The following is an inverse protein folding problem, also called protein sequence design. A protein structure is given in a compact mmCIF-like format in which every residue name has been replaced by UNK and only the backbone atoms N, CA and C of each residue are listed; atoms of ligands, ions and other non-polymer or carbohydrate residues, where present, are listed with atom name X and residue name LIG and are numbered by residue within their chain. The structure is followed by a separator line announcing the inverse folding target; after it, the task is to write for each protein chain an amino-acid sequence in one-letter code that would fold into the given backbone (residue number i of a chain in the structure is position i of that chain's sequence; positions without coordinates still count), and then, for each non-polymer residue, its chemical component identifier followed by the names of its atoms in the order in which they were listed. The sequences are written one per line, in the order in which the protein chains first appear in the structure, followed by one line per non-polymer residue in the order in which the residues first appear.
data_IF_328302203359
#
_entry.id   IF_328302203359
#
_cell.length_a   1.000
_cell.length_b   1.000
_cell.length_c   1.000
_cell.angle_alpha   90.00
_cell.angle_beta   90.00
_cell.angle_gamma   90.00
#
_symmetry.space_group_name_H-M   'P 1'
#
loop_
_entity.id
_entity.type
_entity.pdbx_description
1 polymer ?
#
# COMPACT_ATOMS: atom_id res chain seq x y z
N UNK A 1 -48.37 -35.86 -5.54
CA UNK A 1 -46.97 -35.56 -6.71
C UNK A 1 -47.31 -34.15 -6.55
N UNK A 2 -48.00 -33.07 -5.68
CA UNK A 2 -48.57 -32.00 -6.10
C UNK A 2 -47.29 -31.06 -5.96
N UNK A 3 -46.10 -31.00 -5.43
CA UNK A 3 -45.03 -29.90 -5.06
C UNK A 3 -43.87 -29.76 -5.48
N UNK A 4 -43.76 -30.59 -6.51
CA UNK A 4 -42.65 -30.40 -7.29
C UNK A 4 -42.51 -29.18 -8.04
N UNK A 5 -43.37 -28.52 -8.26
CA UNK A 5 -43.34 -26.99 -8.92
C UNK A 5 -42.50 -26.16 -7.97
N UNK A 6 -42.83 -26.15 -6.46
CA UNK A 6 -42.50 -24.98 -5.61
C UNK A 6 -40.76 -25.09 -5.86
N UNK A 7 -40.55 -26.20 -5.85
CA UNK A 7 -38.39 -26.43 -6.11
C UNK A 7 -38.21 -25.74 -7.12
N UNK A 8 -39.13 -25.81 -8.39
CA UNK A 8 -38.36 -25.01 -9.40
C UNK A 8 -38.59 -23.46 -9.38
N UNK A 9 -39.66 -23.32 -8.72
CA UNK A 9 -39.68 -21.54 -8.31
C UNK A 9 -38.81 -21.19 -7.66
N UNK A 10 -38.18 -21.95 -6.38
CA UNK A 10 -37.52 -21.62 -5.69
C UNK A 10 -35.81 -21.66 -6.07
N UNK A 11 -35.99 -22.72 -7.09
CA UNK A 11 -34.55 -22.99 -7.74
C UNK A 11 -34.04 -20.90 -8.94
N UNK A 12 -35.69 -20.65 -9.53
CA UNK A 12 -35.67 -20.01 -10.20
C UNK A 12 -35.14 -18.28 -9.47
N UNK A 13 -35.83 -18.14 -8.31
CA UNK A 13 -35.52 -17.33 -7.73
C UNK A 13 -34.16 -17.01 -7.09
N UNK A 14 -33.55 -18.03 -6.56
CA UNK A 14 -32.12 -18.02 -6.05
C UNK A 14 -30.88 -17.86 -7.51
N UNK A 15 -31.49 -18.49 -8.23
CA UNK A 15 -30.50 -18.11 -9.70
C UNK A 15 -31.00 -16.77 -9.72
N UNK A 16 -31.67 -16.16 -9.83
CA UNK A 16 -32.24 -14.25 -9.98
C UNK A 16 -31.19 -13.58 -9.20
N UNK A 17 -31.80 -14.33 -7.77
CA UNK A 17 -30.84 -13.31 -6.96
C UNK A 17 -29.46 -13.27 -7.22
N UNK A 18 -28.89 -14.37 -7.43
CA UNK A 18 -27.12 -14.39 -7.86
C UNK A 18 -27.27 -13.78 -8.86
N UNK A 19 -27.51 -13.75 -9.95
CA UNK A 19 -27.75 -13.28 -11.34
C UNK A 19 -27.50 -11.47 -11.11
N UNK A 20 -28.58 -11.03 -10.24
CA UNK A 20 -28.92 -9.91 -9.85
C UNK A 20 -27.10 -8.96 -9.04
N UNK A 21 -27.25 -10.34 -7.88
CA UNK A 21 -25.39 -10.05 -7.18
C UNK A 21 -24.68 -9.62 -8.03
N UNK A 22 -24.17 -10.33 -9.00
CA UNK A 22 -23.06 -10.64 -9.71
C UNK A 22 -23.39 -9.91 -10.84
N UNK A 23 -24.27 -9.64 -11.35
CA UNK A 23 -25.03 -8.03 -12.40
C UNK A 23 -24.35 -6.70 -11.51
N UNK A 24 -24.98 -6.80 -10.44
CA UNK A 24 -24.65 -5.40 -9.88
C UNK A 24 -23.46 -5.40 -9.06
N UNK A 25 -22.71 -6.32 -8.80
CA UNK A 25 -21.78 -6.30 -8.33
C UNK A 25 -20.10 -6.04 -9.59
N UNK A 26 -20.27 -6.49 -10.78
CA UNK A 26 -19.83 -6.59 -11.70
C UNK A 26 -20.00 -5.23 -12.70
N UNK A 27 -20.66 -4.26 -11.87
CA UNK A 27 -20.74 -2.93 -13.03
C UNK A 27 -19.66 -2.82 -13.17
N UNK A 28 -19.27 -1.68 -14.25
CA UNK A 28 -18.03 -1.04 -14.33
C UNK A 28 -18.32 0.19 -13.15
N UNK A 29 -17.50 0.93 -12.71
CA UNK A 29 -17.50 2.63 -11.50
C UNK A 29 -17.60 3.44 -12.73
N UNK A 30 -18.11 4.05 -13.07
CA UNK A 30 -18.30 5.47 -13.87
C UNK A 30 -17.59 5.96 -12.28
N UNK A 31 -16.17 6.89 -12.56
CA UNK A 31 -15.87 7.65 -11.97
C UNK A 31 -15.79 9.30 -12.55
N UNK A 32 -16.96 10.29 -11.91
CA UNK A 32 -16.98 11.09 -12.65
C UNK A 32 -15.97 11.93 -13.05
N UNK A 33 -15.36 12.06 -13.87
CA UNK A 33 -14.39 13.06 -14.40
C UNK A 33 -14.74 14.42 -14.42
N UNK A 34 -14.23 15.33 -13.20
CA UNK A 34 -14.55 16.88 -13.10
C UNK A 34 -13.52 17.87 -13.98
N UNK A 35 -14.64 18.24 -14.75
CA UNK A 35 -14.34 19.34 -16.11
C UNK A 35 -13.34 20.16 -16.22
N UNK A 36 -12.88 20.18 -14.96
CA UNK A 36 -11.78 21.14 -14.69
C UNK A 36 -10.28 20.17 -14.67
N UNK A 37 -9.97 19.66 -15.68
CA UNK A 37 -8.73 19.49 -15.53
C UNK A 37 -7.81 20.84 -15.88
N UNK A 38 -7.56 21.42 -14.87
CA UNK A 38 -6.24 22.82 -15.20
C UNK A 38 -5.34 22.29 -16.25
N UNK A 39 -4.60 22.79 -16.85
CA UNK A 39 -3.72 22.35 -17.50
C UNK A 39 -2.46 23.05 -16.74
N UNK A 40 -2.27 21.87 -15.88
CA UNK A 40 -0.64 21.84 -14.82
C UNK A 40 0.07 20.83 -15.87
N UNK A 41 0.49 21.74 -16.67
CA UNK A 41 1.62 21.22 -17.50
C UNK A 41 1.69 19.52 -18.14
N UNK A 42 1.21 19.41 -18.90
CA UNK A 42 1.48 17.69 -18.69
C UNK A 42 2.15 16.56 -18.32
N UNK A 43 1.50 16.13 -17.02
CA UNK A 43 2.17 15.25 -16.35
C UNK A 43 2.08 13.94 -16.87
N UNK A 44 2.12 13.67 -17.90
CA UNK A 44 1.98 12.12 -18.21
C UNK A 44 2.21 11.02 -17.89
N UNK A 45 3.26 11.35 -16.97
CA UNK A 45 4.26 10.16 -16.37
C UNK A 45 5.34 10.44 -15.11
N UNK A 46 4.73 9.64 -14.12
CA UNK A 46 5.34 10.00 -12.57
C UNK A 46 6.73 9.61 -13.01
N UNK A 47 7.62 11.27 -12.39
CA UNK A 47 8.94 11.01 -12.06
C UNK A 47 9.78 10.19 -11.31
N UNK A 48 10.39 9.25 -11.71
CA UNK A 48 11.30 7.78 -11.74
C UNK A 48 12.79 8.66 -11.55
N UNK A 49 13.41 8.42 -10.23
CA UNK A 49 14.67 8.67 -10.22
C UNK A 49 15.44 7.81 -9.39
N UNK A 50 16.83 7.95 -9.12
CA UNK A 50 17.55 7.09 -8.48
C UNK A 50 17.18 7.38 -6.44
N UNK A 51 16.57 8.46 -6.70
CA UNK A 51 16.37 8.63 -5.00
C UNK A 51 14.66 7.94 -4.37
N UNK A 52 13.70 7.19 -5.65
CA UNK A 52 12.92 6.49 -5.41
C UNK A 52 13.37 5.17 -5.05
N UNK A 53 12.74 4.85 -3.73
CA UNK A 53 13.14 3.33 -3.55
C UNK A 53 12.47 2.16 -4.70
N UNK A 54 13.38 1.15 -5.61
CA UNK A 54 12.85 0.51 -5.87
C UNK A 54 13.16 -1.18 -6.06
N UNK A 55 12.44 -2.05 -6.17
CA UNK A 55 12.93 -3.21 -5.87
C UNK A 55 12.20 -4.04 -7.22
N UNK A 56 13.06 -5.01 -7.70
CA UNK A 56 12.98 -6.30 -8.71
C UNK A 56 13.73 -6.23 -9.36
N UNK A 57 13.63 -5.91 -11.00
CA UNK A 57 15.02 -5.98 -12.07
C UNK A 57 15.82 -4.88 -11.79
N UNK A 58 17.05 -4.74 -12.19
CA UNK A 58 18.19 -3.75 -12.08
C UNK A 58 17.94 -2.83 -13.26
N UNK A 59 17.33 -3.64 -14.70
CA UNK A 59 17.34 -3.09 -16.25
C UNK A 59 16.18 -3.30 -16.39
N UNK A 60 15.03 -3.08 -15.96
CA UNK A 60 13.63 -3.39 -15.86
C UNK A 60 13.39 -2.66 -17.38
N UNK A 61 12.29 -4.24 -18.15
CA UNK A 61 11.43 -3.55 -19.05
C UNK A 61 9.95 -2.98 -19.02
N UNK A 62 9.62 -3.07 -18.14
CA UNK A 62 8.11 -2.69 -17.22
C UNK A 62 8.26 -2.20 -15.97
N UNK A 63 8.40 -0.90 -15.55
CA UNK A 63 8.75 -0.06 -14.09
C UNK A 63 6.86 -0.34 -13.89
N UNK A 64 6.52 -0.43 -12.65
CA UNK A 64 5.52 0.00 -12.25
C UNK A 64 5.65 0.80 -10.95
N UNK A 65 5.13 1.93 -10.77
CA UNK A 65 5.20 2.65 -10.07
C UNK A 65 3.72 2.96 -9.07
N UNK A 66 4.26 2.42 -7.96
CA UNK A 66 2.72 2.42 -6.67
C UNK A 66 3.27 4.18 -6.05
N UNK A 67 1.90 4.70 -5.98
CA UNK A 67 2.17 5.49 -4.99
C UNK A 67 0.79 5.03 -3.65
N UNK A 68 1.36 4.64 -2.98
CA UNK A 68 0.73 3.60 -1.18
C UNK A 68 1.19 4.55 0.17
N UNK A 69 0.18 4.36 0.77
CA UNK A 69 0.09 5.03 2.12
C UNK A 69 0.08 3.00 3.00
N UNK A 70 0.90 3.22 4.10
CA UNK A 70 1.21 1.97 4.80
C UNK A 70 0.45 1.68 5.67
N UNK A 71 -1.06 2.62 5.90
CA UNK A 71 -2.37 2.34 6.46
C UNK A 71 -3.56 1.79 5.68
N UNK A 72 -2.97 2.14 4.53
CA UNK A 72 -4.52 1.77 3.57
C UNK A 72 -4.11 0.22 2.84
N UNK A 73 -5.03 -0.57 3.42
CA UNK A 73 -5.73 -2.20 3.43
C UNK A 73 -4.95 -2.48 1.61
N UNK A 74 -5.70 -1.64 1.27
CA UNK A 74 -5.93 -1.89 -0.48
C UNK A 74 -4.55 -1.48 -1.09
N UNK A 75 -3.68 -0.62 -0.13
CA UNK A 75 -2.08 -0.63 -0.69
C UNK A 75 -1.24 -2.33 -0.28
N UNK A 76 -1.73 -2.24 0.97
CA UNK A 76 -1.26 -3.67 1.40
C UNK A 76 -1.86 -4.93 0.35
N UNK A 77 -2.60 -4.94 -0.19
CA UNK A 77 -3.13 -6.25 -1.26
C UNK A 77 -2.69 -5.88 -2.34
N UNK A 78 -2.37 -4.88 -2.98
CA UNK A 78 -1.45 -4.32 -3.76
C UNK A 78 0.39 -4.99 -3.97
N UNK A 79 0.45 -4.31 -2.56
CA UNK A 79 2.08 -4.56 -2.57
C UNK A 79 2.26 -6.30 -2.50
N UNK A 80 1.46 -7.05 -1.78
CA UNK A 80 1.24 -8.94 -2.09
C UNK A 80 1.31 -9.14 -3.20
N UNK A 81 0.34 -8.04 -4.37
CA UNK A 81 0.38 -8.65 -5.79
C UNK A 81 1.48 -8.19 -6.68
N UNK A 82 2.32 -7.57 -5.76
CA UNK A 82 3.49 -6.57 -6.92
C UNK A 82 4.60 -7.58 -6.52
N UNK A 83 4.57 -8.17 -5.03
CA UNK A 83 5.56 -9.39 -4.86
C UNK A 83 5.52 -10.63 -5.67
N UNK A 84 4.56 -10.90 -5.95
CA UNK A 84 3.99 -12.30 -6.99
C UNK A 84 4.81 -11.73 -8.07
N UNK A 85 4.36 -10.50 -8.88
CA UNK A 85 4.54 -10.41 -10.68
C UNK A 85 6.15 -9.90 -10.26
N UNK A 86 6.77 -9.69 -9.76
CA UNK A 86 8.45 -9.34 -8.94
C UNK A 86 8.83 -10.63 -8.93
N UNK A 87 8.45 -11.74 -8.53
CA UNK A 87 9.37 -12.97 -8.47
C UNK A 87 8.74 -14.05 -9.69
N UNK A 88 7.70 -13.54 -10.26
CA UNK A 88 7.08 -14.20 -11.26
C UNK A 88 8.18 -13.61 -12.62
N UNK A 89 8.68 -12.10 -12.58
CA UNK A 89 9.34 -11.71 -13.72
C UNK A 89 10.51 -10.99 -13.41
N UNK A 90 11.65 -11.65 -12.49
CA UNK A 90 12.74 -11.26 -11.95
C UNK A 90 13.22 -10.38 -13.03
N UNK A 91 14.06 -10.66 -13.79
CA UNK A 91 14.44 -9.93 -14.83
C UNK A 91 13.92 -8.86 -15.92
N UNK A 92 12.73 -8.34 -15.76
CA UNK A 92 12.12 -7.81 -16.57
C UNK A 92 10.91 -6.63 -15.83
N UNK A 93 10.59 -6.90 -14.59
CA UNK A 93 9.56 -6.10 -13.80
C UNK A 93 10.64 -5.57 -13.16
N UNK A 94 10.22 -4.08 -12.52
CA UNK A 94 10.94 -3.27 -11.41
C UNK A 94 10.05 -2.58 -10.37
N UNK A 95 9.35 -2.54 -9.41
CA UNK A 95 8.47 -1.84 -8.59
C UNK A 95 9.27 -0.69 -8.24
N UNK A 96 8.44 0.65 -8.32
CA UNK A 96 9.35 1.94 -7.71
C UNK A 96 7.72 2.24 -6.65
N UNK A 97 8.43 2.60 -5.51
CA UNK A 97 7.48 3.56 -4.54
C UNK A 97 7.46 4.59 -4.48
N UNK A 98 6.38 5.10 -4.17
CA UNK A 98 5.83 6.51 -3.92
C UNK A 98 5.16 7.00 -2.83
N UNK A 99 5.41 7.85 -2.12
CA UNK A 99 4.12 8.01 -0.72
C UNK A 99 3.34 8.72 -1.55
N UNK A 100 2.24 8.15 -1.25
CA UNK A 100 0.73 9.20 -1.07
C UNK A 100 -0.13 9.26 -0.20
N UNK A 101 0.73 9.90 1.27
CA UNK A 101 -0.71 9.41 2.44
C UNK A 101 -1.94 10.15 2.24
N UNK A 102 -2.90 9.53 2.77
CA UNK A 102 -4.39 10.37 3.16
C UNK A 102 -4.07 10.40 4.59
N UNK A 103 -3.99 11.50 4.98
CA UNK A 103 -4.20 11.52 6.13
C UNK A 103 -5.21 11.63 6.92
N UNK A 104 -6.23 12.15 5.95
CA UNK A 104 -7.91 12.41 6.36
C UNK A 104 -8.53 11.31 6.70
N UNK A 105 -8.21 9.78 6.21
CA UNK A 105 -8.39 8.65 6.71
C UNK A 105 -7.52 7.64 7.51
N UNK A 106 -6.25 7.80 7.02
CA UNK A 106 -5.07 6.94 7.59
C UNK A 106 -4.03 8.50 8.38
N UNK A 107 -4.56 8.60 9.88
CA UNK A 107 -3.37 9.28 10.85
C UNK A 107 -1.74 9.25 10.76
N UNK A 108 -1.68 7.73 10.69
CA UNK A 108 -0.02 7.37 10.47
C UNK A 108 -0.12 7.23 9.41
N UNK A 109 -0.40 7.68 8.23
CA UNK A 109 0.51 7.85 6.93
C UNK A 109 1.44 8.03 6.84
N UNK A 110 1.61 9.64 6.72
CA UNK A 110 2.76 10.22 6.94
C UNK A 110 3.69 10.09 7.87
N UNK A 111 3.81 9.55 8.92
CA UNK A 111 4.76 9.30 10.13
C UNK A 111 5.28 7.63 9.44
N UNK A 112 4.52 7.07 9.17
CA UNK A 112 4.70 5.90 8.74
C UNK A 112 5.70 6.08 7.16
N UNK A 113 5.53 6.79 6.58
CA UNK A 113 6.29 7.27 5.08
C UNK A 113 7.73 7.83 5.49
N UNK A 114 7.70 8.29 6.82
CA UNK A 114 8.54 9.32 7.35
C UNK A 114 9.75 8.34 7.41
N UNK A 115 9.18 7.09 8.37
CA UNK A 115 9.68 6.30 9.04
C UNK A 115 10.17 4.77 8.12
N UNK A 116 9.83 5.12 6.81
CA UNK A 116 10.52 4.17 5.99
C UNK A 116 11.23 4.90 5.21
N UNK A 117 11.71 5.90 4.70
CA UNK A 117 12.66 6.85 4.42
C UNK A 117 13.79 7.16 5.52
N UNK A 118 13.73 7.05 6.78
CA UNK A 118 14.28 6.81 7.67
C UNK A 118 15.28 5.90 7.72
N UNK A 119 14.61 4.28 7.47
CA UNK A 119 15.53 3.21 7.47
C UNK A 119 16.25 2.95 5.60
N UNK A 120 15.38 3.88 4.77
CA UNK A 120 16.02 3.99 3.67
C UNK A 120 17.63 4.51 3.52
N UNK A 121 17.67 5.30 4.34
CA UNK A 121 19.49 6.37 4.43
C UNK A 121 20.00 5.22 5.23
N UNK A 122 19.34 3.75 5.70
CA UNK A 122 20.49 2.93 6.24
C UNK A 122 20.29 1.62 4.58
N UNK A 123 19.57 1.43 3.88
CA UNK A 123 19.61 1.18 2.87
C UNK A 123 18.43 -0.38 2.86
N UNK A 124 17.75 0.14 3.77
CA UNK A 124 16.48 -0.72 4.48
C UNK A 124 14.99 -0.54 4.02
N UNK A 125 14.55 0.24 3.22
CA UNK A 125 13.57 0.95 2.81
C UNK A 125 12.84 -0.12 2.51
N UNK A 126 12.71 -1.27 1.51
CA UNK A 126 11.74 -2.82 1.49
C UNK A 126 11.77 -3.40 2.56
N UNK A 127 12.91 -3.44 3.50
CA UNK A 127 12.78 -4.57 4.80
C UNK A 127 11.33 -3.79 5.52
N UNK A 128 11.95 -2.42 5.57
CA UNK A 128 10.92 -1.98 7.00
C UNK A 128 9.81 -1.59 6.48
N UNK A 129 9.09 -1.55 5.00
CA UNK A 129 8.29 -1.31 3.97
C UNK A 129 7.15 -2.47 4.24
N UNK A 130 7.36 -3.57 4.23
CA UNK A 130 7.08 -5.27 4.53
C UNK A 130 7.02 -5.30 5.98
N UNK A 131 7.75 -4.83 6.79
CA UNK A 131 7.74 -4.65 8.04
C UNK A 131 6.02 -3.97 8.65
N UNK A 132 6.71 -2.85 8.00
CA UNK A 132 5.34 -1.76 8.14
C UNK A 132 3.95 -2.54 7.88
N UNK A 133 3.50 -3.34 6.28
CA UNK A 133 2.22 -3.82 6.05
C UNK A 133 2.19 -5.07 7.30
N UNK A 134 3.32 -5.62 7.30
CA UNK A 134 2.69 -6.71 7.69
C UNK A 134 2.42 -6.43 9.22
N UNK A 135 2.58 -4.99 9.85
CA UNK A 135 2.29 -4.66 11.55
C UNK A 135 1.16 -3.82 11.06
N UNK A 136 0.45 -3.52 9.78
CA UNK A 136 -0.52 -2.44 9.47
C UNK A 136 -1.98 -2.35 10.79
N UNK A 137 -2.15 -3.65 11.05
CA UNK A 137 -3.66 -3.60 11.97
C UNK A 137 -2.96 -3.02 13.00
N UNK A 138 -2.17 -2.83 13.34
CA UNK A 138 -1.70 -2.63 14.76
C UNK A 138 -0.47 -1.58 14.80
N UNK A 139 -0.25 -0.80 13.61
CA UNK A 139 1.03 0.41 13.34
C UNK A 139 0.26 1.48 14.71
N UNK A 140 1.03 2.23 15.15
CA UNK A 140 1.41 3.02 16.06
C UNK A 140 2.67 4.00 15.95
N UNK A 141 2.89 5.06 16.93
CA UNK A 141 4.02 5.70 17.02
C UNK A 141 5.09 5.04 17.37
N UNK A 142 4.94 4.25 18.78
CA UNK A 142 5.79 3.26 19.06
C UNK A 142 6.21 2.07 18.31
N UNK A 143 5.35 1.71 17.62
CA UNK A 143 5.84 0.92 16.61
C UNK A 143 7.20 0.96 15.69
N UNK A 144 7.46 2.47 15.17
CA UNK A 144 8.03 2.67 13.98
C UNK A 144 9.68 2.45 14.55
N UNK A 145 9.65 2.89 15.76
CA UNK A 145 11.25 2.63 16.63
C UNK A 145 11.46 1.05 16.52
N UNK A 146 10.21 0.27 17.25
CA UNK A 146 10.58 -0.96 17.52
C UNK A 146 10.43 -1.69 16.22
N UNK A 147 9.53 -1.24 14.88
CA UNK A 147 10.07 -2.15 13.76
C UNK A 147 11.74 -1.97 13.28
N UNK A 148 12.37 -0.72 13.32
CA UNK A 148 13.42 -0.41 13.25
C UNK A 148 14.18 -1.37 14.31
N UNK A 149 14.07 -1.53 15.69
CA UNK A 149 15.18 -2.86 16.49
C UNK A 149 15.00 -3.75 15.84
N UNK A 150 13.34 -4.33 15.80
CA UNK A 150 13.73 -5.80 15.43
C UNK A 150 14.34 -5.95 14.00
N UNK A 151 14.97 -4.80 13.08
CA UNK A 151 15.50 -4.98 11.90
C UNK A 151 16.77 -4.64 12.20
N UNK A 152 17.15 -4.52 13.34
CA UNK A 152 18.47 -4.34 13.44
C UNK A 152 19.06 -3.23 13.03
N UNK A 153 18.46 -1.98 12.66
CA UNK A 153 19.18 -0.43 12.29
C UNK A 153 19.63 0.44 13.37
N UNK A 154 20.16 1.15 12.84
CA UNK A 154 20.59 1.67 13.81
C UNK A 154 19.76 2.82 14.47
N UNK A 155 19.18 3.02 15.87
CA UNK A 155 18.40 3.83 16.10
C UNK A 155 18.43 5.14 16.21
N UNK A 156 20.03 5.63 16.42
CA UNK A 156 20.65 6.73 16.52
C UNK A 156 20.74 7.37 15.03
N UNK A 157 20.70 7.05 14.27
CA UNK A 157 20.39 7.19 12.56
C UNK A 157 18.97 7.20 12.33
N UNK A 158 18.03 6.47 12.71
CA UNK A 158 16.48 6.48 12.15
C UNK A 158 16.40 7.61 13.06
N UNK A 159 16.06 7.87 14.37
CA UNK A 159 15.42 9.21 14.76
C UNK A 159 16.31 10.49 14.46
N UNK A 160 17.41 10.93 14.10
CA UNK A 160 18.23 12.05 13.80
C UNK A 160 17.46 12.51 12.40
N UNK A 161 16.75 11.94 11.86
CA UNK A 161 16.22 12.20 10.43
C UNK A 161 14.20 12.49 11.10
N UNK A 162 13.82 13.92 10.43
CA UNK A 162 12.66 14.55 10.04
C UNK A 162 11.59 13.50 10.79
N UNK A 163 11.60 12.69 11.65
CA UNK A 163 10.74 12.13 12.20
C UNK A 163 9.57 12.72 13.63
N UNK A 164 8.46 13.43 13.36
CA UNK A 164 8.23 13.94 14.62
C UNK A 164 8.22 13.66 15.72
N UNK A 165 8.62 15.17 16.26
CA UNK A 165 9.32 15.33 17.66
C UNK A 165 8.17 14.28 18.54
N UNK A 166 6.90 14.08 18.72
CA UNK A 166 6.11 12.75 18.99
C UNK A 166 6.41 11.77 18.69
N UNK A 167 6.91 11.01 17.45
CA UNK A 167 7.65 9.77 17.31
C UNK A 167 8.61 9.42 17.65
N UNK A 168 9.40 10.61 17.89
CA UNK A 168 11.01 10.53 18.26
C UNK A 168 11.10 10.71 19.74
N UNK A 169 10.07 11.05 20.48
CA UNK A 169 10.36 11.26 22.13
C UNK A 169 9.27 10.15 22.82
N UNK A 170 9.55 8.68 22.69
CA UNK A 170 9.30 7.66 23.48
C UNK A 170 10.55 7.63 24.78
N UNK A 171 10.00 8.49 25.99
CA UNK A 171 11.31 8.10 26.65
C UNK A 171 11.97 6.88 26.90
N UNK A 172 13.15 6.59 27.12
CA UNK A 172 13.76 5.23 27.36
C UNK A 172 13.75 5.14 28.17
N UNK A 173 12.57 5.05 29.17
CA UNK A 173 12.41 5.10 30.73
C UNK A 173 11.26 4.37 31.03
N UNK A 174 11.37 2.56 30.52
CA UNK A 174 11.37 1.23 31.22
C UNK A 174 12.24 0.18 31.13
N UNK A 175 13.57 0.78 32.02
CA UNK A 175 14.09 -0.33 32.19
C UNK A 175 14.08 -0.07 34.13
#
# INVERSE_FOLDING_TARGET
MEHRWLGFLSIGALGLMVFVFFWFRNQPIEIPVPESSVEVGSITQPMVTFVNPARGAEEPTVTVVEFGDFECVACKTLADSLEVLIKTYPNTVQVVWKDMPNESAHPLATPASIAAHCADRQGAFWTYHDALFDRQSYLGESQFTQIAQDLQLDVEKFQDGDLPSHVVNLPLLIL
#
